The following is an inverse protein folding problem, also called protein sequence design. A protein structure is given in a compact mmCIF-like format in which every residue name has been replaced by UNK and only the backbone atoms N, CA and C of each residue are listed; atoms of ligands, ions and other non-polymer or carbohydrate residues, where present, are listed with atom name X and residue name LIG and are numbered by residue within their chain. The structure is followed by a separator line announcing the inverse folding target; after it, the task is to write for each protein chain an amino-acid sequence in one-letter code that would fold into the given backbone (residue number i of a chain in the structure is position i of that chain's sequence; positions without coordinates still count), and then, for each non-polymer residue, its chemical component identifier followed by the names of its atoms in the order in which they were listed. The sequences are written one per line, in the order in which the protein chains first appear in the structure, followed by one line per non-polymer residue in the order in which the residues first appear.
data_IF_054395479215
#
_entry.id   IF_054395479215
#
_cell.length_a   1.000
_cell.length_b   1.000
_cell.length_c   1.000
_cell.angle_alpha   90.00
_cell.angle_beta   90.00
_cell.angle_gamma   90.00
#
_symmetry.space_group_name_H-M   'P 1'
#
loop_
_entity.id
_entity.type
_entity.pdbx_description
1 polymer ?
#
# COMPACT_ATOMS: atom_id res chain seq x y z
N UNK A 1 32.37 -92.93 30.65
CA UNK A 1 32.11 -92.93 31.92
C UNK A 1 33.47 -92.35 32.85
N UNK A 2 33.49 -90.88 33.57
CA UNK A 2 34.92 -91.14 33.70
C UNK A 2 35.02 -91.75 35.49
N UNK A 3 36.25 -92.20 35.00
CA UNK A 3 36.82 -92.98 36.50
C UNK A 3 37.38 -92.44 37.13
N UNK A 4 37.43 -92.60 38.58
CA UNK A 4 38.16 -91.69 39.48
C UNK A 4 39.36 -92.48 40.00
N UNK A 5 40.51 -91.57 39.94
CA UNK A 5 41.98 -91.45 39.91
C UNK A 5 42.36 -92.72 41.30
N UNK A 6 43.32 -93.49 40.74
CA UNK A 6 44.20 -94.24 42.06
C UNK A 6 44.61 -93.12 42.97
N UNK A 7 44.62 -93.72 44.72
CA UNK A 7 45.06 -93.30 44.96
C UNK A 7 46.18 -94.37 46.22
N UNK A 8 47.14 -93.45 46.84
CA UNK A 8 48.48 -94.67 47.10
C UNK A 8 48.13 -95.59 48.21
N UNK A 9 47.06 -94.98 49.38
CA UNK A 9 46.55 -95.82 50.50
C UNK A 9 45.86 -95.07 51.24
N UNK A 10 44.89 -95.25 52.33
CA UNK A 10 43.63 -96.05 52.44
C UNK A 10 42.41 -95.23 52.23
N UNK A 11 42.49 -93.85 50.99
CA UNK A 11 41.49 -92.97 50.26
C UNK A 11 40.47 -93.87 49.93
N UNK A 12 39.00 -93.72 50.53
CA UNK A 12 38.13 -94.67 49.15
C UNK A 12 37.68 -93.52 48.01
N UNK A 13 37.65 -94.51 46.56
CA UNK A 13 37.19 -94.28 45.27
C UNK A 13 35.97 -93.67 45.89
N UNK A 14 35.33 -92.51 45.26
CA UNK A 14 34.11 -92.41 44.81
C UNK A 14 33.53 -93.50 44.00
N UNK A 15 32.23 -94.09 44.18
CA UNK A 15 31.66 -94.87 43.08
C UNK A 15 31.86 -93.95 41.94
N UNK A 16 31.51 -94.91 40.52
CA UNK A 16 31.81 -94.64 39.19
C UNK A 16 30.37 -93.55 39.19
N UNK A 17 30.45 -92.74 38.74
CA UNK A 17 29.00 -91.77 38.44
C UNK A 17 27.87 -92.91 37.45
N UNK A 18 26.68 -92.36 37.70
CA UNK A 18 25.54 -92.99 36.61
C UNK A 18 25.72 -92.54 35.19
N UNK A 19 24.81 -93.09 34.51
CA UNK A 19 24.89 -92.79 33.27
C UNK A 19 23.30 -92.15 33.01
N UNK A 20 23.13 -90.78 32.21
CA UNK A 20 23.92 -89.51 32.57
C UNK A 20 24.65 -89.51 34.22
N UNK A 21 25.49 -88.65 34.79
CA UNK A 21 25.52 -88.26 36.10
C UNK A 21 24.20 -87.73 36.69
N UNK A 22 24.00 -87.72 38.22
CA UNK A 22 23.08 -87.22 38.57
C UNK A 22 23.77 -85.94 39.81
N UNK A 23 22.61 -85.17 40.54
CA UNK A 23 23.33 -84.28 41.18
C UNK A 23 23.67 -84.54 42.58
N UNK A 24 23.85 -86.06 42.37
CA UNK A 24 24.34 -86.83 44.09
C UNK A 24 25.59 -87.12 43.53
N UNK A 25 25.74 -87.38 42.08
CA UNK A 25 27.50 -87.96 41.64
C UNK A 25 28.14 -86.43 41.47
N UNK A 26 27.40 -85.34 41.18
CA UNK A 26 28.39 -83.73 41.28
C UNK A 26 28.67 -83.51 42.59
N UNK A 27 27.56 -84.39 43.82
CA UNK A 27 28.32 -83.67 45.25
C UNK A 27 28.76 -84.73 45.35
N UNK A 28 28.72 -85.82 45.20
CA UNK A 28 30.23 -86.93 45.30
C UNK A 28 31.09 -86.84 44.97
N UNK A 29 31.31 -85.89 43.70
CA UNK A 29 33.02 -85.68 43.13
C UNK A 29 33.50 -84.60 43.39
N UNK A 30 32.63 -83.39 44.21
CA UNK A 30 32.98 -82.06 44.44
C UNK A 30 33.51 -82.69 45.88
N UNK A 31 33.10 -83.11 47.07
CA UNK A 31 33.56 -83.94 47.94
C UNK A 31 34.57 -84.47 48.18
N UNK A 32 35.13 -85.52 46.96
CA UNK A 32 35.97 -86.23 46.75
C UNK A 32 37.27 -85.10 46.30
N UNK A 33 36.81 -84.22 45.76
CA UNK A 33 37.84 -83.17 45.51
C UNK A 33 38.46 -82.53 46.34
N UNK A 34 37.09 -81.80 47.23
CA UNK A 34 37.60 -81.38 48.35
C UNK A 34 38.83 -82.28 49.57
N UNK A 35 38.02 -83.55 49.39
CA UNK A 35 39.10 -84.84 50.17
C UNK A 35 40.37 -84.73 50.39
N UNK A 36 40.62 -84.78 48.41
CA UNK A 36 41.86 -84.81 48.44
C UNK A 36 42.59 -83.86 47.81
N UNK A 37 42.30 -82.17 47.82
CA UNK A 37 42.94 -80.93 48.68
C UNK A 37 43.21 -80.66 50.27
N UNK A 38 42.20 -81.23 51.00
CA UNK A 38 42.61 -81.55 52.36
C UNK A 38 43.72 -82.19 52.82
N UNK A 39 43.65 -83.54 52.02
CA UNK A 39 44.66 -84.54 52.18
C UNK A 39 46.48 -84.17 51.43
N UNK A 40 46.11 -83.46 50.64
CA UNK A 40 47.18 -82.62 50.54
C UNK A 40 47.73 -81.87 50.99
N UNK A 41 47.13 -80.85 51.53
CA UNK A 41 47.42 -79.73 52.65
C UNK A 41 48.23 -80.60 53.88
N UNK A 42 47.85 -81.88 54.15
CA UNK A 42 48.42 -82.69 55.27
C UNK A 42 49.65 -83.72 54.81
N UNK A 43 49.94 -83.77 53.54
CA UNK A 43 51.10 -83.93 52.96
C UNK A 43 50.48 -85.48 52.90
N UNK A 44 49.59 -85.55 53.09
CA UNK A 44 49.18 -87.79 52.35
C UNK A 44 49.39 -87.87 51.19
N UNK A 45 48.99 -86.89 50.28
CA UNK A 45 48.88 -87.05 48.97
C UNK A 45 49.40 -85.52 47.74
N UNK A 46 49.99 -86.27 46.55
CA UNK A 46 50.92 -85.60 45.87
C UNK A 46 50.14 -84.48 44.97
N UNK A 47 50.63 -83.37 44.55
CA UNK A 47 50.25 -82.88 43.50
C UNK A 47 49.11 -83.20 42.27
N UNK A 48 50.21 -84.29 41.62
CA UNK A 48 49.68 -85.06 40.64
C UNK A 48 48.55 -85.70 41.04
N UNK A 49 47.96 -86.26 42.09
CA UNK A 49 46.55 -86.69 42.81
C UNK A 49 45.33 -85.68 42.98
N UNK A 50 45.95 -85.12 43.52
CA UNK A 50 44.88 -83.64 43.73
C UNK A 50 44.73 -82.78 42.34
N UNK A 51 45.34 -82.86 41.61
CA UNK A 51 44.96 -82.40 40.10
C UNK A 51 44.29 -83.40 39.17
N UNK A 52 44.68 -84.66 39.08
CA UNK A 52 43.68 -86.10 38.78
C UNK A 52 42.08 -85.69 39.25
N UNK A 53 41.95 -85.46 40.68
CA UNK A 53 40.28 -85.21 41.15
C UNK A 53 39.85 -83.83 40.94
N UNK A 54 40.53 -82.90 40.33
CA UNK A 54 39.80 -82.03 40.08
C UNK A 54 39.15 -82.39 38.33
N UNK A 55 40.67 -82.78 37.58
CA UNK A 55 40.12 -83.17 36.28
C UNK A 55 38.80 -84.34 36.41
N UNK A 56 38.84 -85.19 37.24
CA UNK A 56 37.93 -86.04 37.71
C UNK A 56 36.42 -85.58 37.57
N UNK A 57 36.49 -84.20 38.88
CA UNK A 57 34.98 -83.06 38.91
C UNK A 57 34.50 -82.71 37.81
N UNK A 58 35.53 -82.09 36.98
CA UNK A 58 35.12 -81.43 35.76
C UNK A 58 35.11 -82.19 34.40
N UNK A 59 35.49 -83.57 34.71
CA UNK A 59 34.66 -84.52 33.90
C UNK A 59 33.72 -84.70 34.02
N UNK A 60 32.95 -85.41 34.98
CA UNK A 60 31.93 -85.11 35.72
C UNK A 60 30.80 -84.68 35.72
N UNK A 61 31.34 -83.18 35.83
CA UNK A 61 30.23 -81.67 35.27
C UNK A 61 30.22 -81.65 33.73
N UNK A 62 31.07 -82.07 33.07
CA UNK A 62 31.36 -82.09 31.63
C UNK A 62 29.91 -82.99 30.93
N UNK A 63 30.25 -84.15 31.80
CA UNK A 63 29.20 -85.35 31.15
C UNK A 63 27.74 -85.39 32.06
N UNK A 64 27.78 -84.39 32.39
CA UNK A 64 26.29 -84.29 33.26
C UNK A 64 25.76 -82.86 32.11
N UNK A 65 26.38 -82.37 31.09
CA UNK A 65 26.17 -81.45 30.53
C UNK A 65 24.85 -81.47 30.13
N UNK A 66 24.17 -82.33 29.36
CA UNK A 66 22.60 -82.54 28.72
C UNK A 66 21.64 -81.97 29.82
N UNK A 67 21.54 -81.79 30.76
CA UNK A 67 20.43 -81.70 31.71
C UNK A 67 21.07 -80.37 32.91
N UNK A 68 21.92 -79.70 32.39
CA UNK A 68 22.59 -78.50 33.50
C UNK A 68 22.56 -77.78 32.90
N UNK A 69 22.69 -77.80 31.33
CA UNK A 69 22.69 -76.02 30.13
C UNK A 69 21.52 -75.74 30.05
N UNK A 70 20.05 -76.57 30.43
CA UNK A 70 19.07 -76.08 29.84
C UNK A 70 18.20 -74.89 30.80
N UNK A 71 19.09 -75.10 32.34
CA UNK A 71 18.82 -74.20 33.37
C UNK A 71 19.38 -72.90 33.78
N UNK A 72 20.33 -72.73 32.72
CA UNK A 72 21.44 -71.18 32.43
C UNK A 72 21.23 -70.59 30.76
N UNK A 73 19.76 -71.17 30.14
CA UNK A 73 19.53 -71.10 28.77
C UNK A 73 18.10 -70.23 29.25
N UNK A 74 17.06 -69.86 30.10
CA UNK A 74 16.33 -69.74 30.86
C UNK A 74 16.50 -67.96 30.90
N UNK A 75 16.15 -67.17 30.15
CA UNK A 75 16.89 -65.19 30.68
C UNK A 75 16.02 -65.09 31.84
N UNK A 76 16.98 -64.35 32.90
CA UNK A 76 16.40 -63.95 34.16
C UNK A 76 15.57 -63.11 34.31
N UNK A 77 14.40 -63.67 35.05
CA UNK A 77 13.34 -62.92 35.44
C UNK A 77 13.19 -61.30 35.52
N UNK A 78 14.31 -60.83 35.37
CA UNK A 78 14.37 -59.31 35.63
C UNK A 78 14.58 -59.05 34.42
N UNK A 79 14.88 -59.81 33.28
CA UNK A 79 15.36 -59.09 31.77
C UNK A 79 14.61 -58.66 31.52
N UNK A 80 13.33 -59.27 31.44
CA UNK A 80 11.70 -58.75 30.95
C UNK A 80 11.88 -57.37 31.12
N UNK A 81 11.68 -56.91 32.68
CA UNK A 81 11.00 -55.64 32.96
C UNK A 81 12.18 -54.48 32.83
N UNK A 82 13.52 -55.23 32.72
CA UNK A 82 14.61 -54.11 32.27
C UNK A 82 14.34 -53.71 30.89
N UNK A 83 13.93 -54.87 29.65
CA UNK A 83 13.92 -54.51 28.84
C UNK A 83 12.74 -53.65 28.22
N UNK A 84 11.13 -54.26 28.88
CA UNK A 84 10.08 -53.05 29.02
C UNK A 84 10.55 -51.74 29.89
N UNK A 85 11.17 -51.38 30.35
CA UNK A 85 11.26 -50.21 31.09
C UNK A 85 12.15 -49.21 30.08
N UNK A 86 13.79 -49.85 29.23
CA UNK A 86 14.41 -49.24 28.36
C UNK A 86 13.63 -48.99 27.08
N UNK A 87 12.22 -49.83 26.58
CA UNK A 87 11.62 -49.62 25.84
C UNK A 87 10.37 -48.36 25.93
N UNK A 88 9.95 -48.40 27.00
CA UNK A 88 9.34 -47.71 27.61
C UNK A 88 9.52 -46.26 27.33
N UNK A 89 11.28 -45.54 28.31
CA UNK A 89 11.79 -45.11 28.28
C UNK A 89 12.28 -44.41 27.01
N UNK A 90 12.57 -45.07 25.92
CA UNK A 90 12.70 -44.77 24.77
C UNK A 90 11.68 -44.25 23.85
N UNK A 91 10.53 -44.85 23.81
CA UNK A 91 8.93 -44.60 23.42
C UNK A 91 8.72 -43.74 23.30
N UNK A 92 8.12 -43.17 24.98
CA UNK A 92 7.43 -42.08 25.74
C UNK A 92 7.81 -41.04 25.22
N UNK A 93 8.97 -40.93 25.34
CA UNK A 93 9.30 -39.03 24.69
C UNK A 93 8.89 -39.06 22.68
N UNK A 94 8.84 -39.98 22.13
CA UNK A 94 8.11 -40.32 20.97
C UNK A 94 6.84 -40.03 20.54
N UNK A 95 6.20 -40.86 21.36
CA UNK A 95 4.43 -40.41 21.75
C UNK A 95 4.17 -38.90 21.55
N UNK A 96 5.26 -38.18 23.04
CA UNK A 96 4.78 -36.91 23.35
C UNK A 96 5.56 -36.11 21.94
N UNK A 97 6.07 -36.08 21.29
CA UNK A 97 6.40 -35.53 20.35
C UNK A 97 5.07 -35.58 19.36
N UNK A 98 5.02 -36.77 18.81
CA UNK A 98 3.55 -36.86 18.19
C UNK A 98 2.59 -36.07 18.29
N UNK A 99 2.29 -36.44 20.09
CA UNK A 99 0.97 -35.95 20.18
C UNK A 99 1.13 -33.97 20.05
N UNK A 100 2.47 -33.25 20.30
CA UNK A 100 3.14 -32.10 20.21
C UNK A 100 2.68 -31.59 18.54
N UNK A 101 3.24 -32.22 17.74
CA UNK A 101 3.48 -32.33 16.17
C UNK A 101 1.32 -32.91 15.81
N UNK A 102 0.68 -33.58 16.53
CA UNK A 102 -0.57 -33.14 15.89
C UNK A 102 -1.07 -31.89 16.31
N UNK A 103 -0.70 -30.92 17.64
CA UNK A 103 -1.54 -29.95 17.93
C UNK A 103 -1.12 -28.86 17.01
N UNK A 104 0.26 -28.97 16.57
CA UNK A 104 0.89 -27.67 15.50
C UNK A 104 0.01 -27.78 14.16
N UNK A 105 0.04 -29.01 13.69
CA UNK A 105 -0.66 -29.69 12.47
C UNK A 105 -2.61 -29.02 12.74
N UNK A 106 -2.90 -29.21 14.21
CA UNK A 106 -3.93 -28.33 13.99
C UNK A 106 -4.36 -27.27 14.52
N UNK A 107 -3.46 -26.61 14.35
CA UNK A 107 -2.98 -24.95 14.76
C UNK A 107 -2.89 -24.32 13.40
N UNK A 108 -1.76 -24.90 12.77
CA UNK A 108 -1.17 -25.03 11.03
C UNK A 108 -3.01 -24.64 10.22
N UNK A 109 -3.56 -25.77 10.47
CA UNK A 109 -4.86 -25.89 9.71
C UNK A 109 -5.83 -24.77 9.98
N UNK A 110 -6.33 -24.02 11.31
CA UNK A 110 -6.83 -23.28 11.90
C UNK A 110 -5.85 -21.92 10.93
N UNK A 111 -4.85 -21.32 11.10
CA UNK A 111 -4.29 -20.20 10.68
C UNK A 111 -4.74 -20.21 9.24
N UNK A 112 -4.23 -21.13 8.18
CA UNK A 112 -4.92 -21.48 6.97
C UNK A 112 -6.07 -20.91 6.57
N UNK A 113 -7.12 -21.46 7.48
CA UNK A 113 -8.25 -21.40 7.30
C UNK A 113 -9.03 -19.62 7.72
N UNK A 114 -8.16 -19.09 8.80
CA UNK A 114 -8.32 -17.66 8.93
C UNK A 114 -7.48 -16.89 7.81
N UNK A 115 -6.25 -17.30 7.12
CA UNK A 115 -5.79 -16.60 6.20
C UNK A 115 -6.95 -16.76 4.56
N UNK A 116 -7.25 -17.64 4.52
CA UNK A 116 -8.20 -18.06 3.81
C UNK A 116 -9.25 -17.03 3.41
N UNK A 117 -10.04 -17.09 4.79
CA UNK A 117 -11.10 -16.06 4.77
C UNK A 117 -10.64 -14.41 4.47
N UNK A 118 -9.41 -14.18 5.30
CA UNK A 118 -9.19 -12.41 5.10
C UNK A 118 -9.00 -12.55 3.81
N UNK A 119 -7.88 -13.76 2.91
CA UNK A 119 -8.06 -12.83 1.52
C UNK A 119 -9.42 -13.01 0.54
N UNK A 120 -10.49 -13.49 0.92
CA UNK A 120 -11.51 -13.87 0.73
C UNK A 120 -12.29 -12.17 0.68
N UNK A 121 -11.94 -11.76 1.96
CA UNK A 121 -12.46 -10.20 2.15
C UNK A 121 -11.55 -9.25 1.58
N UNK A 122 -10.12 -9.18 1.66
CA UNK A 122 -9.79 -8.50 0.70
C UNK A 122 -10.00 -8.45 -1.00
N UNK A 123 -10.40 -9.75 -1.34
CA UNK A 123 -10.32 -9.89 -2.80
C UNK A 123 -12.28 -9.28 -2.58
N UNK A 124 -13.14 -8.90 -1.94
CA UNK A 124 -14.30 -7.89 -1.66
C UNK A 124 -13.89 -6.13 -2.08
N UNK A 125 -12.73 -6.27 -0.88
CA UNK A 125 -12.26 -4.90 -1.01
C UNK A 125 -11.71 -4.33 -2.07
N UNK A 126 -11.11 -5.32 -2.79
CA UNK A 126 -10.40 -4.70 -3.92
C UNK A 126 -11.42 -4.27 -4.76
N UNK A 127 -12.83 -5.46 -5.30
CA UNK A 127 -14.17 -5.53 -6.18
C UNK A 127 -14.67 -3.84 -5.49
N UNK A 128 -15.29 -3.24 -4.67
CA UNK A 128 -15.66 -2.24 -4.27
C UNK A 128 -14.80 -1.56 -4.59
N UNK A 129 -13.75 -1.08 -4.42
CA UNK A 129 -12.56 -0.10 -4.60
C UNK A 129 -12.68 0.45 -6.36
N UNK A 130 -12.92 -0.77 -6.75
CA UNK A 130 -12.75 -0.86 -8.38
C UNK A 130 -14.29 -0.44 -9.23
N UNK A 131 -15.22 -0.14 -8.10
CA UNK A 131 -16.20 0.19 -8.71
C UNK A 131 -16.59 2.04 -8.24
N UNK A 132 -16.25 1.67 -6.96
CA UNK A 132 -16.01 3.29 -6.64
C UNK A 132 -15.13 4.35 -7.45
N UNK A 133 -13.83 3.52 -7.61
CA UNK A 133 -13.02 4.27 -8.55
C UNK A 133 -13.53 4.71 -10.20
N UNK A 134 -14.89 3.54 -10.74
CA UNK A 134 -15.38 3.80 -11.78
C UNK A 134 -16.60 4.93 -12.00
N UNK A 135 -16.99 4.78 -10.72
CA UNK A 135 -18.01 6.12 -10.43
C UNK A 135 -17.22 7.07 -10.23
N UNK A 136 -16.48 7.43 -9.42
CA UNK A 136 -15.68 8.65 -9.45
C UNK A 136 -14.85 8.68 -11.07
N UNK A 137 -14.53 8.53 -11.63
CA UNK A 137 -14.22 8.58 -13.22
C UNK A 137 -15.25 9.40 -13.67
N UNK A 138 -16.47 8.81 -13.73
CA UNK A 138 -17.53 9.25 -14.28
C UNK A 138 -18.28 10.48 -13.96
N UNK A 139 -17.93 10.86 -12.15
CA UNK A 139 -18.30 11.97 -12.04
C UNK A 139 -17.13 13.21 -12.34
N UNK A 140 -16.02 12.83 -12.42
CA UNK A 140 -14.55 13.51 -12.99
C UNK A 140 -14.98 14.26 -14.65
N UNK A 141 -15.85 13.55 -15.42
CA UNK A 141 -15.79 13.33 -16.53
C UNK A 141 -17.17 14.20 -17.12
N UNK A 142 -18.19 13.97 -15.96
CA UNK A 142 -19.60 14.80 -16.21
C UNK A 142 -18.81 16.70 -15.59
N UNK A 143 -18.22 16.15 -14.47
CA UNK A 143 -18.06 17.97 -14.23
C UNK A 143 -17.03 18.31 -14.99
N UNK A 144 -15.69 17.77 -15.53
CA UNK A 144 -14.97 18.44 -16.78
C UNK A 144 -16.17 19.04 -17.97
N UNK A 145 -16.82 17.81 -18.63
CA UNK A 145 -18.43 18.55 -19.45
C UNK A 145 -18.97 19.72 -19.25
N UNK A 146 -19.24 19.98 -17.56
CA UNK A 146 -19.87 21.17 -17.28
C UNK A 146 -18.83 22.40 -17.23
N UNK A 147 -17.94 22.23 -16.58
CA UNK A 147 -16.74 23.22 -16.98
C UNK A 147 -16.71 23.69 -18.41
N UNK A 148 -16.72 22.57 -19.10
CA UNK A 148 -16.70 23.46 -20.88
C UNK A 148 -17.89 24.28 -21.44
N UNK A 149 -19.20 23.70 -20.64
CA UNK A 149 -20.22 24.37 -20.82
C UNK A 149 -20.24 25.93 -20.53
N UNK A 150 -20.11 25.94 -19.01
CA UNK A 150 -19.71 27.26 -18.35
C UNK A 150 -18.74 28.48 -19.09
N UNK A 151 -17.63 27.70 -19.55
CA UNK A 151 -16.68 28.15 -20.28
C UNK A 151 -17.21 28.55 -22.04
N UNK A 152 -18.40 28.20 -22.05
CA UNK A 152 -19.06 28.99 -23.77
C UNK A 152 -19.70 29.94 -23.32
N UNK A 153 -20.65 29.29 -22.48
CA UNK A 153 -21.77 30.49 -22.06
C UNK A 153 -21.00 31.98 -21.33
N UNK A 154 -19.76 31.63 -20.95
CA UNK A 154 -18.62 32.65 -20.13
C UNK A 154 -18.63 33.93 -21.54
N UNK A 155 -17.86 32.63 -22.33
CA UNK A 155 -17.71 33.53 -24.20
C UNK A 155 -18.80 34.42 -24.30
N UNK A 156 -19.63 33.52 -24.45
CA UNK A 156 -21.23 34.55 -25.01
C UNK A 156 -21.18 35.62 -24.19
N UNK A 157 -21.71 35.71 -22.91
CA UNK A 157 -21.96 36.61 -22.28
C UNK A 157 -21.22 37.54 -22.17
N UNK A 158 -19.87 37.21 -22.30
CA UNK A 158 -19.14 38.40 -22.67
C UNK A 158 -19.17 39.58 -23.91
N UNK A 159 -19.63 38.79 -25.20
CA UNK A 159 -20.43 38.92 -26.45
C UNK A 159 -21.25 40.09 -26.15
N UNK A 160 -22.15 39.29 -25.67
CA UNK A 160 -23.64 40.06 -25.43
C UNK A 160 -23.10 41.31 -24.41
N UNK A 161 -22.48 41.30 -23.43
CA UNK A 161 -22.01 42.57 -22.92
C UNK A 161 -21.39 43.31 -23.37
N UNK A 162 -20.52 42.96 -24.64
CA UNK A 162 -19.97 44.03 -25.20
C UNK A 162 -20.95 44.45 -26.45
N UNK A 163 -22.28 43.84 -27.05
CA UNK A 163 -23.21 44.42 -27.78
C UNK A 163 -24.07 45.35 -27.10
N UNK A 164 -24.44 45.09 -25.70
CA UNK A 164 -24.94 46.27 -24.64
C UNK A 164 -24.30 46.99 -24.52
N UNK A 165 -23.08 47.04 -24.52
CA UNK A 165 -22.25 48.29 -24.04
C UNK A 165 -22.43 49.35 -25.20
N UNK A 166 -22.51 48.68 -26.46
CA UNK A 166 -22.34 49.70 -27.60
C UNK A 166 -23.68 50.17 -28.05
N UNK A 167 -25.20 49.32 -27.68
CA UNK A 167 -26.44 49.77 -27.93
C UNK A 167 -26.68 51.03 -26.48
N UNK A 168 -26.03 51.05 -26.05
CA UNK A 168 -26.17 52.05 -24.73
C UNK A 168 -25.34 53.16 -25.50
N UNK A 169 -24.25 52.88 -25.65
CA UNK A 169 -23.56 54.25 -26.18
C UNK A 169 -23.92 54.79 -27.71
N UNK A 170 -24.46 54.26 -28.63
CA UNK A 170 -25.58 54.31 -29.59
C UNK A 170 -26.89 54.99 -29.32
N UNK A 171 -27.68 54.41 -28.18
CA UNK A 171 -28.66 55.26 -27.50
C UNK A 171 -29.12 56.52 -26.93
N UNK A 172 -27.48 56.65 -25.87
CA UNK A 172 -27.00 57.89 -25.43
C UNK A 172 -27.01 59.14 -26.36
N UNK A 173 -25.86 58.79 -27.77
CA UNK A 173 -25.77 59.46 -29.02
C UNK A 173 -26.85 60.04 -29.56
N UNK A 174 -27.58 58.38 -29.89
CA UNK A 174 -28.89 59.77 -30.57
C UNK A 174 -29.85 60.42 -29.70
N UNK A 175 -30.10 59.96 -28.45
CA UNK A 175 -30.40 60.96 -27.36
C UNK A 175 -30.09 62.31 -27.05
N UNK A 176 -29.10 62.60 -27.15
CA UNK A 176 -28.51 64.01 -26.83
C UNK A 176 -28.12 64.56 -27.96
N UNK A 177 -27.94 64.03 -29.04
CA UNK A 177 -28.17 64.61 -30.27
C UNK A 177 -29.43 64.58 -31.00
N UNK A 178 -30.22 64.23 -30.43
CA UNK A 178 -31.94 64.61 -30.74
C UNK A 178 -32.29 65.95 -30.03
N UNK A 179 -32.10 65.81 -28.72
CA UNK A 179 -32.15 67.25 -27.84
C UNK A 179 -31.33 68.34 -28.39
N UNK A 180 -29.93 67.96 -28.97
CA UNK A 180 -29.02 69.43 -29.23
C UNK A 180 -29.55 69.95 -30.69
N UNK A 181 -30.50 68.95 -31.15
CA UNK A 181 -30.80 69.32 -32.67
C UNK A 181 -31.91 70.35 -32.27
N UNK A 182 -32.89 70.56 -31.39
CA UNK A 182 -33.78 71.01 -30.65
C UNK A 182 -33.58 72.61 -30.17
N UNK A 183 -32.13 72.38 -29.64
CA UNK A 183 -31.87 73.57 -28.48
C UNK A 183 -30.79 74.42 -29.61
N UNK A 184 -30.44 74.05 -31.19
CA UNK A 184 -29.73 74.73 -32.18
C UNK A 184 -28.40 75.66 -32.08
N UNK A 185 -28.56 76.69 -30.99
CA UNK A 185 -27.91 77.36 -30.94
C UNK A 185 -26.90 77.21 -29.36
N UNK A 186 -27.55 76.85 -28.21
CA UNK A 186 -27.29 76.29 -26.62
C UNK A 186 -27.07 77.86 -26.22
N UNK A 187 -27.63 79.09 -26.39
CA UNK A 187 -27.72 79.96 -25.89
C UNK A 187 -29.41 79.76 -24.56
N UNK A 188 -29.87 79.89 -24.43
CA UNK A 188 -31.04 79.41 -23.22
C UNK A 188 -31.22 77.99 -22.64
N UNK A 189 -30.49 76.93 -23.43
CA UNK A 189 -30.20 75.59 -23.13
C UNK A 189 -29.09 75.02 -23.82
N UNK A 190 -28.06 74.61 -22.25
CA UNK A 190 -26.74 74.11 -22.91
C UNK A 190 -26.94 72.71 -23.70
N UNK A 191 -26.34 72.44 -24.60
CA UNK A 191 -26.45 71.23 -25.18
C UNK A 191 -25.83 70.12 -24.20
N UNK A 192 -26.49 68.71 -24.11
CA UNK A 192 -25.85 67.48 -23.64
C UNK A 192 -24.84 67.35 -24.56
N UNK A 193 -24.01 66.02 -23.52
CA UNK A 193 -23.35 65.41 -24.39
C UNK A 193 -23.37 64.64 -25.03
N UNK A 194 -22.25 64.60 -25.98
CA UNK A 194 -22.39 63.29 -26.98
C UNK A 194 -21.52 62.55 -27.30
N UNK A 195 -21.46 61.34 -26.38
CA UNK A 195 -20.60 60.46 -26.37
C UNK A 195 -19.80 60.20 -27.83
N UNK A 196 -18.73 59.82 -27.52
CA UNK A 196 -17.59 59.41 -28.87
C UNK A 196 -18.12 57.83 -29.06
N UNK A 197 -18.23 57.53 -30.39
CA UNK A 197 -18.47 55.97 -30.98
C UNK A 197 -18.51 54.88 -30.02
N UNK A 198 -17.25 55.02 -29.16
CA UNK A 198 -16.83 54.02 -28.50
C UNK A 198 -17.75 53.81 -26.88
N UNK A 199 -18.10 54.96 -26.78
CA UNK A 199 -19.30 54.96 -25.57
C UNK A 199 -18.50 55.87 -24.34
N UNK A 200 -17.06 56.55 -24.69
CA UNK A 200 -16.27 57.40 -23.65
C UNK A 200 -16.67 58.74 -24.49
N UNK A 201 -16.98 59.38 -22.75
CA UNK A 201 -17.30 61.07 -22.93
C UNK A 201 -16.32 62.15 -23.18
N UNK A 202 -16.63 62.74 -24.19
CA UNK A 202 -15.73 63.37 -24.08
C UNK A 202 -15.35 64.51 -23.37
N UNK A 203 -16.16 65.29 -22.76
CA UNK A 203 -16.12 66.37 -21.57
C UNK A 203 -15.31 65.64 -20.71
N UNK A 204 -14.60 66.61 -19.98
CA UNK A 204 -13.37 66.07 -19.16
C UNK A 204 -12.38 65.15 -19.21
N UNK A 205 -12.51 64.65 -20.64
CA UNK A 205 -11.23 63.67 -21.21
C UNK A 205 -9.74 64.67 -20.72
N UNK A 206 -8.71 64.35 -20.36
CA UNK A 206 -7.62 64.64 -20.38
C UNK A 206 -6.60 64.86 -21.44
N UNK A 207 -6.35 65.68 -22.13
CA UNK A 207 -5.90 65.82 -23.38
C UNK A 207 -4.69 66.65 -23.09
N UNK A 208 -3.64 65.83 -23.24
CA UNK A 208 -1.76 66.39 -22.51
C UNK A 208 -1.99 67.93 -21.68
N UNK A 209 -2.49 67.09 -20.18
CA UNK A 209 -3.32 67.29 -19.20
C UNK A 209 -3.89 69.18 -18.76
N UNK A 210 -4.86 68.92 -19.84
CA UNK A 210 -5.73 69.90 -19.60
C UNK A 210 -7.13 69.19 -20.23
N UNK A 211 -8.46 69.22 -19.24
CA UNK A 211 -9.32 68.49 -19.63
C UNK A 211 -10.18 69.44 -21.14
N UNK A 212 -10.88 68.48 -21.93
CA UNK A 212 -11.46 68.78 -23.11
C UNK A 212 -12.45 69.95 -22.65
N UNK A 213 -12.72 71.08 -23.26
CA UNK A 213 -14.09 71.82 -22.62
C UNK A 213 -15.38 71.72 -22.87
N UNK A 214 -16.74 71.33 -22.24
CA UNK A 214 -17.71 71.27 -22.26
C UNK A 214 -18.40 72.03 -23.49
N UNK A 215 -18.48 70.99 -24.43
CA UNK A 215 -19.54 71.64 -25.61
C UNK A 215 -20.81 72.28 -25.59
N UNK A 216 -21.04 72.88 -24.58
CA UNK A 216 -22.01 73.15 -24.25
C UNK A 216 -23.11 74.26 -25.35
N UNK A 217 -22.21 75.11 -25.93
CA UNK A 217 -23.11 75.73 -27.28
C UNK A 217 -22.23 76.38 -28.63
N UNK A 218 -22.60 76.98 -29.27
CA UNK A 218 -22.09 76.67 -30.65
C UNK A 218 -20.83 77.77 -30.58
N UNK A 219 -20.72 78.57 -29.45
CA UNK A 219 -19.74 79.61 -29.15
C UNK A 219 -18.61 79.00 -28.76
N UNK A 220 -19.17 78.08 -27.68
CA UNK A 220 -17.93 77.24 -27.20
C UNK A 220 -17.22 76.27 -28.17
N UNK A 221 -17.86 75.56 -29.30
CA UNK A 221 -17.29 74.99 -30.44
C UNK A 221 -16.63 75.92 -31.44
N UNK A 222 -16.97 76.78 -31.62
CA UNK A 222 -16.63 77.82 -31.99
C UNK A 222 -14.82 78.84 -31.34
N UNK A 223 -14.73 78.54 -29.89
CA UNK A 223 -14.00 78.97 -28.85
C UNK A 223 -13.20 77.55 -28.85
N UNK A 224 -12.43 76.72 -29.55
CA UNK A 224 -11.79 75.81 -29.61
C UNK A 224 -10.98 76.06 -29.97
N UNK A 225 -9.22 76.01 -29.55
CA UNK A 225 -8.36 76.15 -29.89
C UNK A 225 -7.79 74.55 -30.84
N UNK A 226 -6.73 74.43 -31.46
CA UNK A 226 -6.73 74.16 -32.91
C UNK A 226 -6.49 72.70 -32.22
N UNK A 227 -5.74 72.67 -31.03
CA UNK A 227 -5.70 70.99 -30.65
C UNK A 227 -7.01 70.40 -29.78
N UNK A 228 -7.98 70.90 -29.31
CA UNK A 228 -8.98 70.55 -28.78
C UNK A 228 -9.91 70.60 -30.02
N UNK A 229 -9.70 71.19 -30.90
CA UNK A 229 -11.01 70.96 -31.84
C UNK A 229 -10.36 69.85 -32.99
N UNK A 230 -9.03 69.20 -33.09
CA UNK A 230 -8.01 68.33 -33.84
C UNK A 230 -8.63 67.14 -32.60
N UNK A 231 -9.01 66.85 -31.42
CA UNK A 231 -8.83 65.72 -30.55
C UNK A 231 -10.77 65.91 -30.84
N UNK A 232 -11.62 66.35 -30.30
CA UNK A 232 -12.83 65.87 -30.72
C UNK A 232 -13.17 65.51 -32.13
N UNK A 233 -12.62 66.32 -33.56
CA UNK A 233 -12.68 65.69 -34.43
C UNK A 233 -11.90 64.06 -34.71
N UNK A 234 -11.11 63.98 -34.48
CA UNK A 234 -10.74 63.02 -34.35
C UNK A 234 -11.15 61.27 -33.57
N UNK A 235 -12.48 62.22 -32.34
CA UNK A 235 -13.06 61.40 -31.70
C UNK A 235 -14.63 61.39 -32.43
N UNK A 236 -14.89 61.98 -33.14
CA UNK A 236 -16.38 61.86 -33.54
C UNK A 236 -16.10 61.28 -34.74
N UNK A 237 -15.00 61.25 -35.80
CA UNK A 237 -14.46 60.38 -37.01
C UNK A 237 -13.76 59.82 -36.97
N UNK A 238 -13.67 58.79 -36.29
CA UNK A 238 -11.96 57.91 -35.53
C UNK A 238 -11.82 57.21 -37.49
N UNK A 239 -10.73 57.01 -37.54
CA UNK A 239 -10.00 56.39 -38.89
C UNK A 239 -9.97 57.58 -40.32
N UNK A 240 -10.78 59.19 -39.78
CA UNK A 240 -10.69 59.80 -40.97
C UNK A 240 -9.57 60.64 -40.86
N UNK A 241 -8.71 60.93 -42.00
CA UNK A 241 -8.27 62.34 -41.63
C UNK A 241 -8.63 63.50 -41.30
N UNK A 242 -7.70 64.42 -40.73
CA UNK A 242 -8.31 65.09 -39.86
C UNK A 242 -7.60 66.44 -40.50
N UNK A 243 -8.75 67.40 -40.78
CA UNK A 243 -8.99 68.50 -41.59
C UNK A 243 -7.98 69.42 -40.96
N UNK A 244 -6.64 70.48 -41.74
CA UNK A 244 -5.91 71.53 -41.38
C UNK A 244 -6.93 72.53 -40.79
N UNK A 245 -7.60 72.99 -41.89
CA UNK A 245 -8.65 73.93 -41.39
C UNK A 245 -9.52 73.58 -39.78
N UNK A 246 -9.34 74.77 -38.98
CA UNK A 246 -10.13 74.80 -37.66
C UNK A 246 -11.87 74.96 -37.92
N UNK A 247 -11.97 75.80 -38.90
CA UNK A 247 -13.27 76.05 -39.37
C UNK A 247 -14.43 74.89 -39.73
N UNK A 248 -13.63 74.16 -40.42
CA UNK A 248 -13.98 72.88 -41.00
C UNK A 248 -14.02 71.90 -40.08
N UNK A 249 -13.31 71.72 -39.21
CA UNK A 249 -12.96 71.05 -37.67
C UNK A 249 -14.82 71.38 -37.03
N UNK A 250 -14.65 72.60 -36.89
CA UNK A 250 -15.47 73.19 -35.51
C UNK A 250 -17.03 73.02 -36.33
N UNK A 251 -17.68 72.86 -37.55
CA UNK A 251 -18.47 72.83 -38.39
C UNK A 251 -18.63 70.91 -38.20
N UNK A 252 -17.94 70.11 -38.41
CA UNK A 252 -17.86 69.14 -38.33
C UNK A 252 -18.27 68.16 -37.05
N UNK A 253 -17.50 68.71 -35.95
CA UNK A 253 -17.92 68.42 -34.45
C UNK A 253 -19.37 68.99 -34.27
N UNK A 254 -19.83 70.45 -34.76
CA UNK A 254 -21.30 70.95 -34.28
C UNK A 254 -22.10 69.94 -34.97
N UNK A 255 -21.80 69.10 -36.36
CA UNK A 255 -22.69 67.73 -36.97
C UNK A 255 -22.79 66.98 -36.33
N UNK A 256 -21.46 66.68 -35.51
CA UNK A 256 -21.30 65.76 -34.54
C UNK A 256 -22.03 65.58 -33.63
N UNK A 257 -22.24 66.65 -32.88
CA UNK A 257 -22.76 66.51 -31.43
C UNK A 257 -24.28 66.92 -32.01
N UNK A 258 -25.09 66.83 -32.90
CA UNK A 258 -26.49 67.13 -33.48
C UNK A 258 -27.00 68.28 -34.11
N UNK A 259 -25.92 69.41 -33.87
CA UNK A 259 -26.65 70.70 -34.14
C UNK A 259 -27.02 70.28 -36.20
N UNK A 260 -28.08 71.15 -36.81
CA UNK A 260 -28.00 70.91 -37.96
C UNK A 260 -27.41 72.07 -39.14
N UNK A 261 -26.86 71.06 -40.09
CA UNK A 261 -25.81 71.62 -40.87
C UNK A 261 -25.70 73.17 -41.44
N UNK A 262 -26.92 73.62 -41.47
CA UNK A 262 -27.11 75.09 -42.09
C UNK A 262 -26.61 75.46 -40.35
N UNK A 263 -27.09 75.62 -39.62
CA UNK A 263 -26.49 76.02 -38.26
C UNK A 263 -25.11 76.34 -38.18
N UNK A 264 -24.13 74.88 -38.05
CA UNK A 264 -23.58 74.82 -38.42
C UNK A 264 -22.50 75.36 -38.78
N UNK A 265 -22.87 76.03 -40.24
CA UNK A 265 -22.27 76.22 -41.59
C UNK A 265 -22.38 77.64 -41.22
N UNK A 266 -23.38 78.46 -40.22
CA UNK A 266 -23.35 79.92 -40.03
C UNK A 266 -22.54 80.00 -38.83
N UNK A 267 -22.65 79.05 -37.72
CA UNK A 267 -21.95 79.12 -36.44
C UNK A 267 -20.39 79.45 -36.31
N UNK A 268 -19.82 78.09 -37.52
CA UNK A 268 -18.86 77.78 -37.91
C UNK A 268 -17.59 79.45 -38.51
N UNK A 269 -18.71 79.38 -39.54
CA UNK A 269 -18.31 80.66 -40.60
C UNK A 269 -18.28 82.12 -40.46
N UNK A 270 -19.48 82.43 -39.33
CA UNK A 270 -19.31 84.29 -38.87
C UNK A 270 -17.61 85.06 -38.61
N UNK A 271 -16.89 85.77 -38.80
CA UNK A 271 -16.70 86.80 -38.47
C UNK A 271 -16.68 88.16 -38.31
#
# INVERSE_FOLDING_TARGET
MPVPPALSRPYRRPSPPQNPPTDVDLARATHFEMSCTMAFGSGDLDAAQVSAAVLYKQAVINSAAPNMMAAQQAPPPWLAHMLEQALENAIGPLRNDITTMKNDIAVTKNDIAVMKNDIAVTKNDIAVMKNDIAVTKNDVNTLAGRVDRLSTDMTTVKDDIRVIKQRQADAQRCAARAYNRQVQLGDRSPFEEVPWRNGTYPWGFMFHNQPLPELTSTDVVRALDNRQSKKYYSGYYPGVNVPDDRIERNKAILIAIGVPAMVAEIAAGEM
#
